data_IF_597727411968
#
_entry.id   IF_597727411968
#
_cell.length_a   1.000
_cell.length_b   1.000
_cell.length_c   1.000
_cell.angle_alpha   90.00
_cell.angle_beta   90.00
_cell.angle_gamma   90.00
#
_symmetry.space_group_name_H-M   'P 1'
#
loop_
_entity.id
_entity.type
_entity.pdbx_description
1 polymer ?
#
# COMPACT_ATOMS: atom_id res chain seq x y z
N UNK A 1 19.19 -61.78 -29.94
CA UNK A 1 18.05 -61.28 -28.91
C UNK A 1 16.72 -61.09 -29.41
N UNK A 2 15.65 -61.22 -28.92
CA UNK A 2 14.52 -61.05 -29.72
C UNK A 2 13.97 -59.57 -29.13
N UNK A 3 13.10 -58.99 -30.56
CA UNK A 3 12.69 -57.84 -30.88
C UNK A 3 12.39 -57.38 -29.58
N UNK A 4 11.58 -57.76 -28.35
CA UNK A 4 10.96 -58.09 -27.47
C UNK A 4 12.42 -57.11 -26.47
N UNK A 5 13.25 -57.88 -26.21
CA UNK A 5 14.13 -57.46 -25.27
C UNK A 5 15.11 -56.14 -25.81
N UNK A 6 15.06 -55.81 -27.13
CA UNK A 6 15.65 -54.68 -27.91
C UNK A 6 14.69 -53.39 -27.26
N UNK A 7 13.21 -53.77 -27.34
CA UNK A 7 12.45 -52.88 -26.90
C UNK A 7 12.41 -52.43 -25.49
N UNK A 8 12.54 -53.18 -24.63
CA UNK A 8 12.54 -53.44 -23.12
C UNK A 8 14.46 -52.32 -22.81
N UNK A 9 15.45 -52.72 -23.57
CA UNK A 9 16.20 -52.23 -23.43
C UNK A 9 16.24 -50.50 -23.55
N UNK A 10 15.66 -50.49 -24.92
CA UNK A 10 15.60 -49.07 -25.23
C UNK A 10 14.55 -48.01 -24.56
N UNK A 11 13.53 -48.88 -23.79
CA UNK A 11 12.66 -47.93 -22.60
C UNK A 11 13.43 -47.90 -21.48
N UNK A 12 14.42 -48.64 -21.35
CA UNK A 12 15.14 -48.28 -19.84
C UNK A 12 15.97 -47.35 -20.25
N UNK A 13 16.92 -47.21 -21.63
CA UNK A 13 17.75 -45.99 -21.54
C UNK A 13 17.01 -44.42 -21.80
N UNK A 14 16.30 -45.16 -22.02
CA UNK A 14 15.02 -43.68 -22.42
C UNK A 14 14.96 -43.25 -20.96
N UNK A 15 14.29 -43.98 -19.90
CA UNK A 15 13.57 -43.90 -18.82
C UNK A 15 14.83 -43.07 -17.75
N UNK A 16 16.00 -43.62 -18.36
CA UNK A 16 17.33 -43.44 -17.56
C UNK A 16 17.82 -41.73 -17.98
N UNK A 17 17.83 -41.49 -19.47
CA UNK A 17 18.34 -40.52 -19.73
C UNK A 17 16.99 -38.80 -19.29
N UNK A 18 15.69 -39.68 -19.31
CA UNK A 18 14.76 -38.76 -18.99
C UNK A 18 15.65 -38.28 -17.49
N UNK A 19 15.96 -39.52 -16.51
CA UNK A 19 15.58 -38.72 -14.75
C UNK A 19 17.19 -38.05 -15.42
N UNK A 20 18.37 -38.50 -15.63
CA UNK A 20 19.09 -37.31 -15.73
C UNK A 20 19.03 -35.95 -16.10
N UNK A 21 18.56 -36.15 -16.86
CA UNK A 21 17.98 -34.61 -18.14
C UNK A 21 17.08 -33.99 -16.64
N UNK A 22 16.16 -34.43 -16.04
CA UNK A 22 15.67 -34.10 -14.82
C UNK A 22 16.50 -33.57 -13.77
N UNK A 23 17.22 -34.28 -13.50
CA UNK A 23 17.86 -34.33 -12.21
C UNK A 23 19.15 -32.91 -12.45
N UNK A 24 19.44 -32.97 -13.99
CA UNK A 24 20.41 -31.58 -14.16
C UNK A 24 19.40 -30.51 -14.08
N UNK A 25 18.31 -30.46 -14.50
CA UNK A 25 16.98 -29.17 -14.65
C UNK A 25 17.45 -28.74 -13.20
N UNK A 26 16.60 -29.66 -12.50
CA UNK A 26 16.88 -29.07 -11.25
C UNK A 26 18.04 -28.80 -10.15
N UNK A 27 19.16 -29.00 -10.94
CA UNK A 27 20.26 -28.59 -10.13
C UNK A 27 20.60 -27.12 -10.73
N UNK A 28 19.96 -26.92 -11.98
CA UNK A 28 20.41 -25.37 -12.30
C UNK A 28 19.32 -24.95 -11.93
N UNK A 29 18.00 -24.66 -11.50
CA UNK A 29 17.27 -23.98 -10.77
C UNK A 29 17.55 -23.89 -9.81
N UNK A 30 18.36 -24.83 -9.11
CA UNK A 30 18.76 -24.54 -7.78
C UNK A 30 19.68 -23.61 -7.54
N UNK A 31 20.93 -23.49 -8.06
CA UNK A 31 21.77 -22.31 -8.53
C UNK A 31 21.77 -21.16 -8.91
N UNK A 32 21.09 -21.33 -10.11
CA UNK A 32 20.53 -19.87 -10.47
C UNK A 32 19.20 -19.42 -8.95
N UNK A 33 18.46 -19.53 -8.54
CA UNK A 33 17.34 -19.56 -7.26
C UNK A 33 18.68 -18.95 -6.23
N UNK A 34 19.76 -20.14 -5.86
CA UNK A 34 20.71 -19.53 -5.03
C UNK A 34 21.73 -18.18 -4.85
N UNK A 35 22.03 -18.01 -6.85
CA UNK A 35 22.67 -16.75 -7.39
C UNK A 35 22.02 -15.36 -6.83
N UNK A 36 20.38 -15.20 -7.00
CA UNK A 36 19.48 -14.79 -7.14
C UNK A 36 19.26 -14.37 -5.64
N UNK A 37 19.44 -15.15 -4.91
CA UNK A 37 19.35 -15.14 -3.33
C UNK A 37 20.35 -14.08 -2.57
N UNK A 38 21.65 -14.94 -3.46
CA UNK A 38 22.87 -13.59 -2.63
C UNK A 38 23.17 -12.31 -3.58
N UNK A 39 22.46 -12.45 -4.78
CA UNK A 39 22.47 -10.37 -5.15
C UNK A 39 21.45 -9.96 -4.37
N UNK A 40 20.02 -10.76 -4.18
CA UNK A 40 19.25 -10.37 -2.79
C UNK A 40 20.28 -9.20 -1.65
N UNK A 41 20.92 -10.43 -1.25
CA UNK A 41 21.46 -10.54 0.18
C UNK A 41 22.70 -9.39 -0.07
N UNK A 42 23.07 -9.15 -1.15
CA UNK A 42 24.38 -8.06 -1.29
C UNK A 42 23.53 -7.10 -1.68
N UNK A 43 22.80 -6.91 -2.10
CA UNK A 43 22.00 -5.41 -2.50
C UNK A 43 21.48 -4.82 -1.14
N UNK A 44 20.73 -5.97 -0.46
CA UNK A 44 20.28 -5.66 1.23
C UNK A 44 21.30 -5.23 2.24
N UNK A 45 22.24 -5.82 2.08
CA UNK A 45 24.02 -5.45 2.94
C UNK A 45 24.09 -3.89 2.58
N UNK A 46 24.26 -4.06 1.03
CA UNK A 46 25.01 -2.65 1.09
C UNK A 46 23.78 -0.63 1.68
N UNK A 47 22.19 -1.98 1.30
CA UNK A 47 21.29 -0.47 1.98
C UNK A 47 21.50 -0.94 3.08
N UNK A 48 21.47 -1.48 3.60
CA UNK A 48 21.68 -1.40 5.22
C UNK A 48 22.79 -0.76 5.71
N UNK A 49 24.26 -0.86 5.24
CA UNK A 49 25.23 -0.12 5.16
C UNK A 49 25.08 1.40 5.27
N UNK A 50 25.00 1.15 4.24
CA UNK A 50 24.33 2.74 3.77
C UNK A 50 23.39 3.29 4.69
N UNK A 51 22.50 2.74 5.11
CA UNK A 51 21.57 3.50 6.35
C UNK A 51 22.37 3.96 7.24
N UNK A 52 22.72 3.28 7.37
CA UNK A 52 23.73 2.62 9.12
C UNK A 52 24.93 4.25 9.26
N UNK A 53 25.61 4.04 7.90
CA UNK A 53 26.40 5.12 7.25
C UNK A 53 25.60 6.54 8.04
N UNK A 54 24.48 6.60 7.26
CA UNK A 54 23.61 7.68 7.41
C UNK A 54 22.94 8.07 8.84
N UNK A 55 22.90 7.43 9.46
CA UNK A 55 22.38 7.69 10.56
C UNK A 55 23.72 7.88 11.29
N UNK A 56 24.66 7.67 11.57
CA UNK A 56 26.17 7.80 12.40
C UNK A 56 26.46 9.60 11.91
N UNK A 57 26.09 9.72 10.82
CA UNK A 57 26.35 11.14 10.20
C UNK A 57 25.36 11.97 10.46
N UNK A 58 24.23 11.25 10.95
CA UNK A 58 22.70 12.32 11.28
C UNK A 58 22.32 12.80 9.89
N UNK A 59 22.24 12.45 8.72
CA UNK A 59 21.89 12.62 7.26
C UNK A 59 20.95 11.41 6.70
N UNK A 60 20.38 10.48 8.07
CA UNK A 60 19.54 9.42 7.59
C UNK A 60 18.16 9.83 7.92
N UNK A 61 17.53 10.35 7.00
CA UNK A 61 16.09 10.82 6.83
C UNK A 61 15.61 9.59 7.07
N UNK A 62 14.70 9.32 8.05
CA UNK A 62 13.82 7.64 7.85
C UNK A 62 12.50 8.24 6.84
N UNK A 63 12.68 7.28 5.98
CA UNK A 63 10.94 7.35 5.42
C UNK A 63 9.86 8.17 5.86
N UNK A 64 9.36 8.70 5.20
CA UNK A 64 8.19 9.64 5.91
C UNK A 64 6.95 8.07 5.72
N UNK A 65 6.62 7.98 6.66
CA UNK A 65 5.29 6.80 6.59
C UNK A 65 3.95 7.86 6.10
N UNK A 66 3.56 7.71 5.13
CA UNK A 66 2.48 8.38 4.73
C UNK A 66 1.13 7.45 5.35
N UNK A 67 0.54 7.36 5.97
CA UNK A 67 -0.60 6.94 5.56
C UNK A 67 -2.24 7.02 4.99
N UNK A 68 -2.83 6.26 3.93
CA UNK A 68 -3.83 6.67 3.25
C UNK A 68 -5.06 6.47 4.17
N UNK A 69 -6.01 8.18 3.51
CA UNK A 69 -7.34 7.95 4.26
C UNK A 69 -8.03 8.51 2.91
N UNK A 70 -9.45 7.60 3.18
CA UNK A 70 -10.30 7.60 2.28
C UNK A 70 -11.31 9.00 2.80
N UNK A 71 -11.51 9.82 1.49
CA UNK A 71 -12.39 10.89 1.35
C UNK A 71 -13.83 10.33 0.91
N UNK A 72 -14.28 10.58 1.45
CA UNK A 72 -16.02 9.92 0.98
C UNK A 72 -16.90 11.08 0.89
N UNK A 73 -17.47 11.62 -0.35
CA UNK A 73 -18.33 12.46 -0.15
C UNK A 73 -19.64 12.57 0.63
N UNK A 74 -20.55 11.61 1.27
CA UNK A 74 -21.19 11.41 2.21
C UNK A 74 -20.62 11.16 3.63
N UNK A 75 -19.55 10.85 3.98
CA UNK A 75 -18.51 10.59 5.13
C UNK A 75 -18.62 12.06 5.82
N UNK A 76 -17.97 11.50 6.88
CA UNK A 76 -17.57 13.18 7.72
C UNK A 76 -16.26 13.89 7.66
N UNK A 77 -15.61 13.22 6.53
CA UNK A 77 -14.37 13.95 5.64
C UNK A 77 -14.93 13.50 4.79
N UNK A 78 -15.99 14.67 3.87
CA UNK A 78 -15.83 14.81 2.47
C UNK A 78 -15.03 15.49 1.72
N UNK A 79 -14.13 16.05 2.22
CA UNK A 79 -12.91 16.79 1.46
C UNK A 79 -11.44 16.98 2.04
N UNK A 80 -10.90 16.96 0.95
CA UNK A 80 -9.46 17.67 1.79
C UNK A 80 -8.93 18.43 2.40
N UNK A 81 -10.29 19.58 2.20
CA UNK A 81 -10.20 20.69 3.31
C UNK A 81 -10.85 20.72 4.72
N UNK A 82 -12.06 19.34 4.79
CA UNK A 82 -12.03 19.03 5.94
C UNK A 82 -11.15 18.12 6.76
N UNK A 83 -10.52 17.06 5.72
CA UNK A 83 -9.55 16.38 6.17
C UNK A 83 -8.29 17.64 7.17
N UNK A 84 -8.31 18.24 6.24
CA UNK A 84 -6.78 18.97 6.92
C UNK A 84 -7.49 19.71 8.37
N UNK A 85 -8.73 20.45 8.37
CA UNK A 85 -9.39 20.90 9.71
C UNK A 85 -9.46 20.33 10.71
N UNK A 86 -9.48 18.86 10.42
CA UNK A 86 -9.79 17.76 11.41
C UNK A 86 -8.34 17.14 11.89
N UNK A 87 -7.25 16.94 11.31
CA UNK A 87 -6.13 16.85 11.34
C UNK A 87 -4.91 18.07 12.07
N UNK A 88 -5.70 19.33 11.84
CA UNK A 88 -4.60 20.81 12.06
C UNK A 88 -3.90 20.95 11.01
N UNK A 89 -3.37 20.13 9.70
CA UNK A 89 -2.56 20.61 9.04
C UNK A 89 -2.58 21.73 8.53
N UNK A 90 -1.01 22.33 8.60
CA UNK A 90 -0.79 23.28 7.89
C UNK A 90 -1.33 23.86 6.67
N UNK A 91 -1.45 22.57 5.50
CA UNK A 91 -1.90 23.02 4.26
C UNK A 91 -3.22 22.18 3.89
N UNK A 92 -3.87 22.50 2.78
CA UNK A 92 -4.75 21.10 2.50
C UNK A 92 -3.97 20.01 1.77
N UNK A 93 -3.96 18.59 2.02
CA UNK A 93 -3.03 17.95 1.30
C UNK A 93 -3.70 17.90 0.43
N UNK A 94 -2.48 17.28 -0.83
CA UNK A 94 -3.25 16.53 -2.51
C UNK A 94 -3.94 15.37 -2.07
N UNK A 95 -4.71 15.60 -2.75
CA UNK A 95 -5.88 14.31 -3.44
C UNK A 95 -5.23 13.21 -4.32
N UNK A 96 -5.21 12.25 -4.45
CA UNK A 96 -5.17 11.25 -5.13
C UNK A 96 -6.34 10.00 -5.32
N UNK A 97 -6.28 9.29 -6.76
CA UNK A 97 -7.55 8.83 -7.62
C UNK A 97 -7.01 7.29 -6.83
N UNK A 98 -7.51 6.40 -6.47
CA UNK A 98 -7.38 5.23 -5.88
C UNK A 98 -9.02 4.08 -6.40
N UNK A 99 -8.43 3.05 -6.29
CA UNK A 99 -9.62 1.73 -6.63
C UNK A 99 -9.78 1.13 -5.31
N UNK A 100 -10.94 1.61 -4.20
CA UNK A 100 -11.00 0.47 -2.82
C UNK A 100 -11.21 -0.79 -3.86
N UNK A 101 -10.33 -1.62 -3.12
CA UNK A 101 -10.30 -3.08 -3.80
C UNK A 101 -10.85 -4.18 -2.71
N UNK A 102 -11.23 -3.82 -1.51
CA UNK A 102 -11.72 -4.44 -0.42
C UNK A 102 -12.67 -3.69 0.53
N UNK A 103 -13.59 -3.82 1.21
CA UNK A 103 -14.39 -2.88 1.74
C UNK A 103 -15.32 -4.46 2.86
N UNK A 104 -14.73 -4.18 4.11
CA UNK A 104 -15.14 -5.92 5.45
C UNK A 104 -15.58 -6.71 4.71
N UNK A 105 -14.29 -7.39 4.21
CA UNK A 105 -14.09 -8.27 3.72
C UNK A 105 -14.61 -8.82 1.98
N UNK A 106 -15.45 -7.65 1.91
CA UNK A 106 -16.15 -8.27 0.56
C UNK A 106 -15.16 -7.08 -0.33
N UNK A 107 -14.83 -8.14 -1.24
CA UNK A 107 -14.03 -7.81 -2.61
C UNK A 107 -14.79 -6.79 -3.51
N UNK A 108 -14.80 -5.61 -3.10
CA UNK A 108 -15.06 -4.61 -3.96
C UNK A 108 -13.90 -3.46 -5.01
N UNK A 109 -14.61 -3.07 -6.08
CA UNK A 109 -13.63 -2.40 -6.81
C UNK A 109 -14.58 -0.91 -7.26
N UNK A 110 -14.64 0.13 -6.76
CA UNK A 110 -15.33 1.33 -6.29
C UNK A 110 -14.10 2.42 -6.72
N UNK A 111 -14.04 3.26 -7.39
CA UNK A 111 -13.02 4.54 -7.20
C UNK A 111 -13.39 5.16 -5.98
N UNK A 112 -12.23 5.69 -5.43
CA UNK A 112 -12.52 6.65 -4.11
C UNK A 112 -11.08 7.59 -4.02
N UNK A 113 -11.25 8.77 -3.38
CA UNK A 113 -10.15 9.65 -3.36
C UNK A 113 -9.82 9.60 -2.16
N UNK A 114 -8.09 9.39 -2.12
CA UNK A 114 -7.34 9.89 -0.72
C UNK A 114 -6.25 10.46 -0.78
N UNK A 115 -6.40 10.91 0.69
CA UNK A 115 -5.17 11.87 1.05
C UNK A 115 -4.32 11.23 1.90
N UNK A 116 -3.15 11.01 2.02
CA UNK A 116 -2.11 10.86 2.96
C UNK A 116 -1.59 11.96 3.72
N UNK A 117 -1.55 11.01 5.12
CA UNK A 117 -1.23 11.86 6.47
C UNK A 117 -0.10 11.14 7.30
N UNK A 118 0.50 12.25 7.63
CA UNK A 118 1.75 11.50 8.47
C UNK A 118 1.37 10.92 9.79
N UNK A 119 2.33 10.42 10.88
CA UNK A 119 1.90 9.68 11.98
C UNK A 119 1.32 11.07 12.91
N UNK A 120 1.68 11.96 12.94
CA UNK A 120 1.63 13.54 13.94
C UNK A 120 0.09 13.88 13.67
N UNK A 121 -0.38 14.13 12.34
CA UNK A 121 -2.00 14.03 11.64
C UNK A 121 -2.55 12.88 12.30
N UNK A 122 -2.14 11.92 12.33
CA UNK A 122 -2.91 10.28 12.46
C UNK A 122 -3.15 10.69 13.84
N UNK A 123 -2.34 11.01 14.74
CA UNK A 123 -2.20 10.93 16.18
C UNK A 123 -3.49 12.35 16.52
N UNK A 124 -3.66 13.68 15.74
CA UNK A 124 -4.65 14.43 16.26
C UNK A 124 -5.80 13.70 15.91
N UNK A 125 -5.99 13.34 14.54
CA UNK A 125 -6.72 12.72 13.53
C UNK A 125 -7.91 11.44 14.97
N UNK A 126 -7.14 10.58 15.31
CA UNK A 126 -7.15 9.48 16.30
C UNK A 126 -7.56 10.32 17.77
N UNK A 127 -7.79 11.46 18.27
CA UNK A 127 -8.04 12.60 19.66
C UNK A 127 -9.35 13.19 18.84
N UNK A 128 -9.57 13.00 18.08
CA UNK A 128 -11.14 14.13 17.86
C UNK A 128 -11.87 13.07 16.96
N UNK A 129 -11.31 12.22 16.66
CA UNK A 129 -12.48 11.37 15.86
C UNK A 129 -12.15 9.72 15.82
N UNK A 130 -13.51 8.90 15.87
CA UNK A 130 -13.25 7.01 16.42
C UNK A 130 -12.70 6.99 14.54
N UNK A 131 -11.83 6.79 14.06
CA UNK A 131 -11.26 6.19 13.02
C UNK A 131 -11.77 4.10 12.44
N UNK A 132 -11.82 3.98 12.05
CA UNK A 132 -11.82 2.86 11.76
C UNK A 132 -11.04 1.95 10.91
N UNK A 133 -9.62 1.86 11.80
CA UNK A 133 -8.93 1.06 11.15
C UNK A 133 -9.22 -0.65 11.08
N UNK A 134 -8.64 -1.22 10.47
CA UNK A 134 -8.64 -2.97 11.30
C UNK A 134 -7.05 -3.46 11.31
N UNK A 135 -6.45 -3.84 11.55
CA UNK A 135 -5.35 -5.08 11.66
C UNK A 135 -5.41 -6.52 10.98
N UNK A 136 -6.87 -6.36 10.79
CA UNK A 136 -7.52 -7.17 10.22
C UNK A 136 -7.72 -6.76 8.65
N UNK A 137 -7.67 -5.34 8.05
CA UNK A 137 -7.46 -4.70 6.48
C UNK A 137 -9.08 -4.75 5.85
N UNK A 138 -9.78 -4.46 6.45
CA UNK A 138 -11.18 -3.59 6.41
C UNK A 138 -11.12 -2.62 4.97
N UNK A 139 -10.49 -2.17 4.69
CA UNK A 139 -10.38 -1.00 3.58
C UNK A 139 -8.83 -1.35 3.41
N UNK A 140 -8.83 -1.64 1.91
CA UNK A 140 -7.76 -1.92 0.96
C UNK A 140 -7.61 -1.21 -0.13
N UNK A 141 -7.05 -0.08 -0.44
CA UNK A 141 -7.00 0.94 -1.38
C UNK A 141 -5.87 0.39 -2.21
N UNK A 142 -6.06 0.28 -3.99
CA UNK A 142 -5.68 0.22 -4.88
C UNK A 142 -5.09 1.67 -5.48
N UNK A 143 -3.68 1.92 -5.15
CA UNK A 143 -2.48 3.48 -5.97
C UNK A 143 -1.45 2.84 -6.41
N UNK A 144 -2.11 3.53 -8.17
CA UNK A 144 -1.26 2.71 -9.46
C UNK A 144 -1.27 1.01 -8.97
N UNK A 145 -0.30 0.04 -8.74
CA UNK A 145 0.00 -0.83 -9.01
C UNK A 145 -0.21 -1.62 -7.54
N UNK A 146 -0.32 -0.73 -6.39
CA UNK A 146 0.20 -1.20 -4.96
C UNK A 146 -1.19 -1.16 -4.19
N UNK A 147 -0.79 -1.96 -3.44
CA UNK A 147 -2.07 -2.55 -2.61
C UNK A 147 -1.51 -2.00 -0.87
N UNK A 148 -2.29 -0.79 -0.49
CA UNK A 148 -2.38 -0.12 0.87
C UNK A 148 -3.69 -0.11 1.75
N UNK A 149 -3.30 -0.78 3.04
CA UNK A 149 -4.50 -0.21 3.97
C UNK A 149 -4.58 1.49 4.24
N UNK A 150 -6.00 1.45 3.98
CA UNK A 150 -6.32 2.56 4.46
C UNK A 150 -7.35 2.77 5.43
N UNK A 151 -7.28 3.93 6.17
CA UNK A 151 -8.35 4.35 6.87
C UNK A 151 -9.54 5.21 6.78
N UNK A 152 -10.98 4.97 7.21
CA UNK A 152 -11.97 6.16 6.98
C UNK A 152 -11.85 6.69 8.54
N UNK A 153 -12.69 7.97 8.21
CA UNK A 153 -13.03 8.82 9.38
C UNK A 153 -14.46 8.55 9.95
N UNK A 154 -15.25 7.48 10.52
CA UNK A 154 -16.30 7.17 10.64
C UNK A 154 -17.55 8.18 11.84
N UNK A 155 -16.80 8.81 12.66
CA UNK A 155 -17.58 9.75 13.87
C UNK A 155 -16.78 10.45 14.68
N UNK A 156 -17.37 11.70 14.97
CA UNK A 156 -16.28 12.50 15.80
C UNK A 156 -16.60 11.85 17.02
N UNK A 157 -15.57 12.05 18.02
CA UNK A 157 -15.83 11.46 19.26
C UNK A 157 -16.48 12.41 20.19
N UNK A 158 -17.53 12.55 21.37
CA UNK A 158 -18.08 13.38 21.89
C UNK A 158 -17.31 14.93 22.28
N UNK A 159 -16.51 15.13 22.60
CA UNK A 159 -15.82 15.97 23.20
C UNK A 159 -14.74 16.73 22.18
N UNK A 160 -14.84 16.58 21.00
CA UNK A 160 -14.86 16.93 19.87
C UNK A 160 -15.87 18.04 18.94
N UNK A 161 -15.53 19.32 19.55
CA UNK A 161 -16.48 20.06 19.05
C UNK A 161 -15.76 20.42 17.53
N UNK A 162 -16.45 20.42 16.01
CA UNK A 162 -16.30 20.95 15.39
C UNK A 162 -15.96 22.40 15.20
N UNK A 163 -15.10 23.31 14.24
CA UNK A 163 -15.62 25.15 14.60
C UNK A 163 -17.21 24.69 13.97
N UNK A 164 -17.30 26.08 14.26
CA UNK A 164 -19.20 26.28 13.93
C UNK A 164 -19.08 26.72 12.42
N UNK A 165 -20.11 25.62 11.64
CA UNK A 165 -20.32 26.27 10.72
C UNK A 165 -20.18 27.48 9.64
N UNK A 166 -20.74 28.36 10.53
CA UNK A 166 -21.09 29.39 10.44
C UNK A 166 -19.79 30.63 10.28
N UNK A 167 -18.27 30.10 11.10
CA UNK A 167 -16.71 30.59 10.40
C UNK A 167 -16.54 30.22 9.67
N UNK A 168 -16.99 29.13 8.92
CA UNK A 168 -16.38 28.75 7.73
C UNK A 168 -17.55 29.68 6.21
N UNK A 169 -16.86 30.69 6.32
CA UNK A 169 -17.16 31.87 5.13
C UNK A 169 -18.12 31.53 4.06
N UNK A 170 -19.00 31.49 3.78
CA UNK A 170 -19.89 31.17 2.87
C UNK A 170 -19.66 32.16 1.76
N UNK A 171 -18.65 31.11 0.71
CA UNK A 171 -17.94 32.35 -0.65
C UNK A 171 -19.25 32.92 -1.14
N UNK A 172 -19.85 34.06 -0.58
CA UNK A 172 -20.91 34.81 -1.68
C UNK A 172 -20.74 34.26 -2.88
N UNK A 173 -21.70 34.07 -3.53
CA UNK A 173 -21.59 33.92 -4.97
C UNK A 173 -21.89 35.16 -4.80
N UNK A 174 -20.37 35.89 -6.06
CA UNK A 174 -20.42 36.30 -6.78
C UNK A 174 -21.53 36.18 -8.33
N UNK A 175 -22.44 37.18 -8.33
CA UNK A 175 -23.38 37.35 -9.34
C UNK A 175 -22.77 37.84 -10.64
N UNK A 176 -22.22 37.02 -11.52
CA UNK A 176 -22.09 37.46 -12.88
C UNK A 176 -22.89 38.83 -13.29
N UNK A 177 -22.68 40.00 -13.70
CA UNK A 177 -23.20 41.04 -14.14
C UNK A 177 -22.77 40.74 -15.25
N UNK A 178 -24.11 40.12 -16.18
CA UNK A 178 -24.23 40.34 -17.81
C UNK A 178 -23.59 42.06 -18.14
N UNK A 179 -22.74 41.97 -19.29
CA UNK A 179 -22.36 43.10 -20.07
C UNK A 179 -21.95 42.81 -21.60
#
# INVERSE_FOLDING_TARGET
MSALQRAIAQKARQVEEDKNSAQQLLQRQKEEKARQDEDNNTWQRARWEAARRAMADGTFKPPEIRIPVIITSDGLVSSAKALQQLAEMDSVPKTLDATLIRDHWVSTERPVTICYINYGERAILEKKANIEYDASGKFMVRVEEQKRYAMIVSSLKEDAMLPDPSEVGIMEKVEETEW
#
